data_IF_440128991761
#
_entry.id   IF_440128991761
#
_cell.length_a   1.000
_cell.length_b   1.000
_cell.length_c   1.000
_cell.angle_alpha   90.00
_cell.angle_beta   90.00
_cell.angle_gamma   90.00
#
_symmetry.space_group_name_H-M   'P 1'
#
loop_
_entity.id
_entity.type
_entity.pdbx_description
1 polymer ?
#
# COMPACT_ATOMS: atom_id res chain seq x y z
N UNK A 1 -13.86 6.77 -16.54
CA UNK A 1 -15.09 5.45 -16.75
C UNK A 1 -15.63 5.30 -15.43
N UNK A 2 -16.96 5.12 -14.78
CA UNK A 2 -17.64 4.79 -13.42
C UNK A 2 -16.90 4.24 -12.47
N UNK A 3 -16.26 3.02 -13.48
CA UNK A 3 -15.61 2.16 -12.22
C UNK A 3 -13.84 2.47 -11.69
N UNK A 4 -13.67 3.72 -12.14
CA UNK A 4 -12.77 4.17 -11.45
C UNK A 4 -12.52 5.05 -9.85
N UNK A 5 -13.91 5.29 -9.71
CA UNK A 5 -15.07 5.78 -8.74
C UNK A 5 -13.90 7.00 -8.28
N UNK A 6 -13.40 7.55 -7.19
CA UNK A 6 -12.62 9.05 -6.78
C UNK A 6 -11.04 8.55 -7.01
N UNK A 7 -11.18 9.17 -8.16
CA UNK A 7 -9.75 9.11 -8.98
C UNK A 7 -8.61 10.02 -7.91
N UNK A 8 -7.66 9.80 -8.87
CA UNK A 8 -6.38 10.50 -7.56
C UNK A 8 -6.31 12.34 -8.49
N UNK A 9 -6.42 13.46 -7.80
CA UNK A 9 -6.34 14.48 -8.20
C UNK A 9 -7.93 15.07 -8.00
N UNK A 10 -9.02 14.40 -8.01
CA UNK A 10 -10.33 15.15 -8.37
C UNK A 10 -10.97 16.19 -7.05
N UNK A 11 -10.18 15.89 -6.41
CA UNK A 11 -10.42 16.82 -4.85
C UNK A 11 -9.54 18.15 -5.19
N UNK A 12 -8.82 18.06 -6.02
CA UNK A 12 -8.28 19.71 -6.45
C UNK A 12 -9.02 20.75 -6.84
N UNK A 13 -10.62 20.38 -7.59
CA UNK A 13 -11.62 20.98 -8.23
C UNK A 13 -11.99 21.93 -6.72
N UNK A 14 -12.32 20.70 -6.27
CA UNK A 14 -13.23 21.17 -4.75
C UNK A 14 -12.07 22.26 -4.02
N UNK A 15 -10.87 21.71 -3.64
CA UNK A 15 -10.13 22.93 -2.96
C UNK A 15 -9.96 23.89 -3.32
N UNK A 16 -9.95 24.30 -5.08
CA UNK A 16 -9.79 25.35 -6.01
C UNK A 16 -11.20 25.85 -6.04
N UNK A 17 -11.86 25.59 -5.25
CA UNK A 17 -13.62 26.11 -5.68
C UNK A 17 -13.98 26.11 -7.10
N UNK A 18 -13.69 25.05 -7.93
CA UNK A 18 -14.34 24.83 -9.40
C UNK A 18 -15.81 24.93 -9.19
N UNK A 19 -16.71 23.95 -8.14
CA UNK A 19 -17.92 23.77 -8.36
C UNK A 19 -18.90 25.42 -7.17
N UNK A 20 -17.73 26.48 -7.65
CA UNK A 20 -18.61 27.41 -7.51
C UNK A 20 -19.06 27.80 -8.88
N UNK A 21 -18.61 27.98 -10.07
CA UNK A 21 -18.50 28.41 -11.24
C UNK A 21 -19.81 27.72 -11.77
N UNK A 22 -20.35 28.56 -12.10
CA UNK A 22 -21.87 28.74 -12.62
C UNK A 22 -22.10 27.53 -13.63
N UNK A 23 -20.93 27.87 -14.79
CA UNK A 23 -20.94 27.44 -16.10
C UNK A 23 -20.49 25.66 -15.80
N UNK A 24 -19.93 25.30 -14.38
CA UNK A 24 -19.09 23.98 -14.59
C UNK A 24 -19.71 22.66 -13.95
N UNK A 25 -21.38 23.01 -14.37
CA UNK A 25 -22.15 21.73 -13.49
C UNK A 25 -22.35 21.49 -12.59
N UNK A 26 -21.82 21.65 -11.44
CA UNK A 26 -21.67 20.99 -10.62
C UNK A 26 -22.88 20.65 -9.60
N UNK A 27 -23.35 19.70 -8.81
CA UNK A 27 -24.42 20.06 -7.95
C UNK A 27 -24.67 21.41 -6.87
N UNK A 28 -25.69 21.53 -6.52
CA UNK A 28 -25.60 22.50 -4.82
C UNK A 28 -25.17 21.34 -4.04
N UNK A 29 -24.60 20.79 -3.63
CA UNK A 29 -24.00 19.79 -2.31
C UNK A 29 -22.79 19.67 -2.74
N UNK A 30 -22.45 19.47 -4.52
CA UNK A 30 -20.58 19.61 -4.25
C UNK A 30 -20.31 21.31 -4.02
N UNK A 31 -20.87 22.04 -4.26
CA UNK A 31 -20.83 23.64 -3.97
C UNK A 31 -20.51 23.84 -2.57
N UNK A 32 -21.89 23.44 -1.72
CA UNK A 32 -21.70 23.27 -0.29
C UNK A 32 -20.46 22.37 0.16
N UNK A 33 -19.84 21.28 -0.11
CA UNK A 33 -18.77 20.38 0.05
C UNK A 33 -17.33 21.28 -0.39
N UNK A 34 -17.66 22.32 -1.36
CA UNK A 34 -16.24 22.78 -2.29
C UNK A 34 -16.03 24.06 -0.96
N UNK A 35 -17.07 24.79 -0.51
CA UNK A 35 -17.09 26.00 0.72
C UNK A 35 -16.81 25.54 1.58
N UNK A 36 -17.16 24.19 2.02
CA UNK A 36 -16.66 23.82 3.31
C UNK A 36 -14.94 23.26 3.42
N UNK A 37 -14.28 22.47 2.62
CA UNK A 37 -13.19 22.65 2.30
C UNK A 37 -12.46 23.08 2.01
N UNK A 38 -12.69 24.42 1.40
CA UNK A 38 -11.96 25.62 1.18
C UNK A 38 -11.66 26.08 2.44
N UNK A 39 -12.81 26.50 3.26
CA UNK A 39 -12.62 27.02 4.57
C UNK A 39 -12.15 26.18 5.19
N UNK A 40 -11.75 24.75 5.62
CA UNK A 40 -10.73 24.23 6.33
C UNK A 40 -9.40 24.59 5.73
N UNK A 41 -9.11 24.94 4.67
CA UNK A 41 -7.77 24.89 4.29
C UNK A 41 -7.63 26.22 4.67
N UNK A 42 -8.31 27.56 4.12
CA UNK A 42 -8.09 28.52 4.50
C UNK A 42 -7.88 28.69 6.29
N UNK A 43 -8.60 28.24 7.42
CA UNK A 43 -8.64 28.16 8.59
C UNK A 43 -7.48 27.38 8.89
N UNK A 44 -6.79 26.48 8.65
CA UNK A 44 -5.89 25.69 8.56
C UNK A 44 -4.56 26.59 8.80
N UNK A 45 -4.48 27.30 7.28
CA UNK A 45 -3.60 27.79 6.62
C UNK A 45 -3.29 29.40 7.95
N UNK A 46 -4.48 29.53 8.09
CA UNK A 46 -4.37 30.77 9.17
C UNK A 46 -4.14 30.86 10.43
N UNK A 47 -4.77 29.57 11.27
CA UNK A 47 -4.46 29.49 12.54
C UNK A 47 -4.07 28.02 12.92
N UNK A 48 -3.62 27.00 12.13
CA UNK A 48 -3.12 25.92 12.49
C UNK A 48 -4.19 24.66 13.02
N UNK A 49 -5.62 25.18 12.67
CA UNK A 49 -6.74 24.33 13.09
C UNK A 49 -7.58 24.72 12.04
N UNK A 50 -8.49 23.42 11.01
CA UNK A 50 -9.65 23.61 10.28
C UNK A 50 -10.63 24.00 10.57
N UNK A 51 -10.95 23.96 11.98
CA UNK A 51 -12.07 24.75 12.07
C UNK A 51 -12.15 26.16 12.86
N UNK A 52 -10.58 26.77 12.82
CA UNK A 52 -10.66 28.18 12.48
C UNK A 52 -10.83 28.25 14.19
N UNK A 53 -11.77 29.18 14.64
CA UNK A 53 -12.37 30.10 16.21
C UNK A 53 -13.67 29.37 15.99
N UNK A 54 -14.34 28.93 15.12
CA UNK A 54 -15.65 28.55 15.78
C UNK A 54 -15.90 27.37 15.93
N UNK A 55 -16.68 27.08 17.33
CA UNK A 55 -17.16 25.58 18.03
C UNK A 55 -18.40 25.04 17.19
N UNK A 56 -18.95 25.21 16.09
CA UNK A 56 -20.48 24.89 16.16
C UNK A 56 -20.87 23.83 15.22
N UNK A 57 -19.56 23.33 15.09
CA UNK A 57 -19.82 21.77 13.70
C UNK A 57 -19.24 20.88 14.61
N UNK A 58 -19.47 19.86 13.35
CA UNK A 58 -18.42 18.73 13.71
C UNK A 58 -17.20 18.51 13.86
N UNK A 59 -16.31 18.65 14.46
CA UNK A 59 -15.13 19.13 15.33
C UNK A 59 -13.93 18.03 13.97
N UNK A 60 -13.49 18.48 13.59
CA UNK A 60 -11.96 18.16 12.97
C UNK A 60 -11.22 17.46 13.63
N UNK A 61 -11.22 16.25 14.64
CA UNK A 61 -10.33 15.84 14.95
C UNK A 61 -8.72 15.97 14.63
N UNK A 62 -7.54 16.83 15.88
CA UNK A 62 -6.32 15.85 15.40
C UNK A 62 -5.95 14.82 15.13
N UNK A 63 -5.00 14.39 14.45
CA UNK A 63 -4.75 12.94 14.54
C UNK A 63 -3.40 12.88 15.77
N UNK A 64 -4.16 12.13 16.40
CA UNK A 64 -2.97 11.35 17.55
C UNK A 64 -2.57 10.25 17.46
N UNK A 65 -1.16 9.38 17.72
CA UNK A 65 -0.96 8.38 17.66
C UNK A 65 -1.87 7.28 18.16
N UNK A 66 -2.27 7.72 19.21
CA UNK A 66 -3.46 7.13 20.45
C UNK A 66 -4.75 6.30 19.25
N UNK A 67 -5.21 7.60 18.89
CA UNK A 67 -6.44 7.15 18.73
C UNK A 67 -6.58 7.06 17.23
N UNK A 68 -5.83 7.82 16.12
CA UNK A 68 -5.06 8.00 14.64
C UNK A 68 -7.17 8.53 13.98
N UNK A 69 -7.44 9.04 14.34
CA UNK A 69 -8.89 9.95 14.14
C UNK A 69 -8.70 10.43 12.80
N UNK A 70 -9.78 10.13 11.68
CA UNK A 70 -9.83 11.20 10.47
C UNK A 70 -11.22 11.57 10.19
N UNK A 71 -11.21 12.21 9.56
CA UNK A 71 -12.26 12.93 9.02
C UNK A 71 -13.02 12.75 7.68
N UNK A 72 -14.29 12.18 6.93
CA UNK A 72 -14.22 11.77 5.56
C UNK A 72 -14.87 13.52 5.17
N UNK A 73 -14.72 13.49 3.58
CA UNK A 73 -15.10 14.80 3.11
C UNK A 73 -15.85 14.18 1.97
N UNK A 74 -17.39 14.15 2.19
CA UNK A 74 -18.04 14.16 0.66
C UNK A 74 -19.38 15.22 1.36
N UNK A 75 -20.49 14.64 0.40
CA UNK A 75 -21.48 15.64 0.29
C UNK A 75 -22.19 15.38 1.49
N UNK A 76 -22.67 13.55 2.24
CA UNK A 76 -22.88 13.36 3.81
C UNK A 76 -22.19 14.65 4.90
N UNK A 77 -23.00 14.28 5.74
CA UNK A 77 -22.73 14.62 7.03
C UNK A 77 -21.12 14.51 7.11
N UNK A 78 -20.18 14.92 7.91
CA UNK A 78 -18.88 14.47 8.22
C UNK A 78 -18.76 13.04 8.85
N UNK A 79 -18.30 12.82 9.10
CA UNK A 79 -17.89 11.26 9.89
C UNK A 79 -16.62 11.54 10.41
N UNK A 80 -16.21 11.25 11.29
CA UNK A 80 -14.89 10.21 11.95
C UNK A 80 -14.86 8.95 11.92
N UNK A 81 -13.70 8.49 11.86
CA UNK A 81 -13.35 6.94 12.12
C UNK A 81 -11.53 7.14 12.66
N UNK A 82 -11.24 5.83 12.76
CA UNK A 82 -9.84 5.83 13.28
C UNK A 82 -9.31 4.93 12.62
N UNK A 83 -7.76 4.98 12.52
CA UNK A 83 -7.08 4.20 11.63
C UNK A 83 -7.20 3.53 10.48
N UNK A 84 -6.95 4.52 9.72
CA UNK A 84 -7.55 4.70 8.31
C UNK A 84 -6.49 3.51 7.32
N UNK A 85 -7.03 2.42 6.73
CA UNK A 85 -6.90 1.49 6.02
C UNK A 85 -5.69 0.28 6.95
N UNK A 86 -5.81 0.85 7.76
CA UNK A 86 -4.57 0.15 8.90
C UNK A 86 -4.13 -1.29 8.85
N UNK A 87 -5.35 -2.25 8.35
CA UNK A 87 -4.86 -3.28 7.79
C UNK A 87 -3.58 -3.70 6.34
N UNK A 88 -4.48 -2.80 5.70
CA UNK A 88 -3.47 -2.96 4.32
C UNK A 88 -2.29 -2.29 4.36
N UNK A 89 -2.31 -0.77 5.52
CA UNK A 89 -0.68 0.00 5.51
C UNK A 89 0.28 -1.49 6.09
N UNK A 90 -0.33 -2.19 7.75
CA UNK A 90 0.18 -2.59 8.11
C UNK A 90 0.61 -3.90 7.03
N UNK A 91 0.29 -4.18 6.13
CA UNK A 91 0.86 -5.60 5.15
C UNK A 91 1.66 -4.52 4.09
N UNK A 92 1.71 -3.42 4.16
CA UNK A 92 2.87 -3.25 3.05
C UNK A 92 3.82 -2.43 4.01
N UNK A 93 3.86 -1.56 5.11
CA UNK A 93 4.98 -1.04 5.68
C UNK A 93 5.85 -2.11 6.93
N UNK A 94 4.94 -2.74 7.29
CA UNK A 94 5.74 -4.12 8.17
C UNK A 94 5.96 -5.57 7.81
N UNK A 95 4.70 -6.13 6.97
CA UNK A 95 4.82 -7.96 6.62
C UNK A 95 5.03 -7.82 5.25
N UNK A 96 5.09 -6.96 4.48
CA UNK A 96 5.97 -7.58 3.05
C UNK A 96 7.38 -6.90 2.98
N UNK A 97 7.87 -5.76 3.79
CA UNK A 97 9.22 -6.06 3.91
C UNK A 97 9.98 -7.03 4.23
N UNK A 98 9.48 -7.79 5.38
CA UNK A 98 9.78 -8.78 6.34
C UNK A 98 9.90 -9.78 5.22
N UNK A 99 8.97 -10.24 4.81
CA UNK A 99 8.64 -11.22 3.34
C UNK A 99 9.95 -11.13 2.55
N UNK A 100 10.35 -9.59 1.96
CA UNK A 100 10.95 -9.49 1.26
C UNK A 100 12.71 -10.13 1.79
N UNK A 101 12.65 -9.77 2.69
CA UNK A 101 13.99 -9.67 3.54
C UNK A 101 14.05 -11.61 3.74
N UNK A 102 13.16 -12.01 4.07
CA UNK A 102 13.28 -13.57 4.31
C UNK A 102 13.40 -14.66 3.39
N UNK A 103 13.10 -13.79 2.15
CA UNK A 103 12.67 -14.63 0.64
C UNK A 103 13.75 -14.19 -0.22
N UNK A 104 14.62 -12.55 -0.23
CA UNK A 104 15.86 -12.74 -0.82
C UNK A 104 16.87 -13.59 -0.60
N UNK A 105 17.36 -13.90 0.99
CA UNK A 105 18.02 -15.24 0.83
C UNK A 105 17.59 -16.81 0.07
N UNK A 106 16.32 -16.94 -0.29
CA UNK A 106 16.14 -17.93 -0.79
C UNK A 106 16.79 -18.40 -2.19
N UNK A 107 17.08 -17.39 -3.07
CA UNK A 107 17.93 -17.26 -4.29
C UNK A 107 19.20 -17.93 -4.23
N UNK A 108 20.38 -17.50 -3.29
CA UNK A 108 21.05 -17.74 -2.57
C UNK A 108 21.26 -19.45 -2.17
N UNK A 109 20.56 -19.66 -1.37
CA UNK A 109 20.07 -20.78 -1.00
C UNK A 109 19.66 -22.11 -2.09
N UNK A 110 18.98 -21.43 -3.03
CA UNK A 110 18.11 -22.09 -3.96
C UNK A 110 19.85 -22.23 -5.03
N UNK A 111 20.44 -21.44 -5.50
CA UNK A 111 21.92 -21.39 -6.04
C UNK A 111 23.13 -22.57 -5.35
N UNK A 112 23.22 -22.52 -4.03
CA UNK A 112 23.79 -23.48 -3.44
C UNK A 112 23.16 -24.79 -3.84
N UNK A 113 22.07 -24.97 -3.61
CA UNK A 113 21.72 -26.25 -3.17
C UNK A 113 21.58 -26.79 -5.28
N UNK A 114 21.50 -26.07 -6.20
CA UNK A 114 21.43 -26.20 -7.57
C UNK A 114 23.07 -27.01 -7.53
N UNK A 115 23.80 -25.69 -7.43
CA UNK A 115 25.27 -26.65 -7.46
C UNK A 115 25.50 -27.54 -6.65
N UNK A 116 24.88 -27.90 -5.81
CA UNK A 116 25.39 -29.29 -5.02
C UNK A 116 24.65 -30.42 -5.49
N UNK A 117 23.76 -30.53 -6.37
CA UNK A 117 23.11 -31.33 -6.67
C UNK A 117 23.68 -31.66 -7.96
N UNK A 118 24.11 -30.64 -8.76
CA UNK A 118 24.77 -30.73 -10.04
C UNK A 118 26.15 -31.74 -9.67
N UNK A 119 27.15 -31.42 -8.74
CA UNK A 119 27.72 -31.82 -8.41
C UNK A 119 27.72 -33.42 -8.22
N UNK A 120 26.91 -33.49 -7.15
CA UNK A 120 26.80 -34.87 -6.49
C UNK A 120 26.38 -35.96 -8.05
N UNK A 121 25.05 -35.27 -8.95
CA UNK A 121 25.03 -36.40 -9.98
C UNK A 121 25.73 -36.71 -11.18
N UNK A 122 27.23 -35.87 -10.71
CA UNK A 122 28.56 -35.78 -12.18
C UNK A 122 29.03 -36.88 -11.00
N UNK A 123 28.98 -36.61 -9.93
CA UNK A 123 29.97 -38.37 -9.05
C UNK A 123 29.34 -39.14 -9.21
N UNK A 124 27.66 -39.39 -8.99
CA UNK A 124 27.44 -40.45 -9.36
C UNK A 124 27.50 -41.08 -10.83
N UNK A 125 27.30 -40.25 -11.86
CA UNK A 125 27.89 -40.92 -13.45
C UNK A 125 29.20 -41.89 -13.27
N UNK A 126 29.87 -41.26 -12.35
CA UNK A 126 31.16 -41.48 -12.60
C UNK A 126 31.54 -42.83 -11.39
N UNK A 127 30.67 -42.55 -10.01
CA UNK A 127 30.79 -43.68 -9.67
C UNK A 127 29.74 -45.40 -10.28
N UNK A 128 28.76 -44.20 -11.27
CA UNK A 128 28.04 -45.60 -12.03
C UNK A 128 28.81 -46.37 -13.01
N UNK A 129 29.91 -45.75 -13.37
CA UNK A 129 31.00 -45.94 -14.62
C UNK A 129 32.14 -46.99 -13.75
N UNK A 130 32.76 -46.48 -13.04
CA UNK A 130 33.37 -47.19 -12.22
C UNK A 130 33.05 -48.57 -11.81
N UNK A 131 31.57 -48.49 -11.02
CA UNK A 131 31.07 -49.59 -10.37
C UNK A 131 31.04 -50.76 -11.92
N UNK A 132 29.91 -50.41 -12.63
CA UNK A 132 30.27 -50.87 -14.13
C UNK A 132 31.47 -51.75 -14.91
N UNK A 133 32.55 -51.30 -14.43
CA UNK A 133 33.87 -51.40 -14.89
C UNK A 133 34.35 -52.46 -13.83
N UNK A 134 34.22 -52.54 -12.66
CA UNK A 134 34.55 -53.42 -11.74
C UNK A 134 34.21 -54.78 -11.93
N UNK A 135 32.38 -54.18 -12.03
CA UNK A 135 31.60 -55.78 -11.92
C UNK A 135 31.78 -56.64 -13.92
N UNK A 136 32.15 -55.82 -14.27
CA UNK A 136 32.71 -56.54 -16.27
C UNK A 136 33.89 -56.75 -15.83
N UNK A 137 34.95 -56.51 -15.35
CA UNK A 137 36.35 -57.32 -14.88
C UNK A 137 36.49 -59.00 -13.74
N UNK A 138 34.97 -58.65 -12.99
CA UNK A 138 34.96 -59.93 -12.02
C UNK A 138 34.51 -60.70 -12.98
N UNK A 139 33.62 -60.48 -13.90
CA UNK A 139 32.69 -61.69 -15.06
C UNK A 139 34.24 -62.40 -15.63
N UNK A 140 35.19 -61.78 -15.94
CA UNK A 140 36.36 -61.83 -17.21
C UNK A 140 37.24 -63.03 -16.06
N UNK A 141 36.90 -63.16 -14.90
CA UNK A 141 37.81 -63.94 -14.24
C UNK A 141 37.37 -65.24 -14.39
#
# INVERSE_FOLDING_TARGET
PEWMGVMHGYEIEFVFGLPLERRANYTKAEEILSRSIMKHWANFAKYGNPDGTQNNSTRWPAFKNTDQKYLTLNIESPRIYTKLRAQQCRFWTLYFPKVLEMTGNIDEAEREWRAGFYRWNNYMMDWKNQFNDYTSKKESC
#
